data_IF_488096489583
#
_entry.id   IF_488096489583
#
_cell.length_a   1.000
_cell.length_b   1.000
_cell.length_c   1.000
_cell.angle_alpha   90.00
_cell.angle_beta   90.00
_cell.angle_gamma   90.00
#
_symmetry.space_group_name_H-M   'P 1'
#
loop_
_entity.id
_entity.type
_entity.pdbx_description
1 polymer ?
#
# COMPACT_ATOMS: atom_id res chain seq x y z
N UNK A 1 49.52 -15.89 -1.13
CA UNK A 1 49.07 -14.63 -0.18
C UNK A 1 48.15 -15.53 0.93
N UNK A 2 48.60 -15.27 1.98
CA UNK A 2 47.55 -15.72 3.03
C UNK A 2 46.42 -14.78 2.80
N UNK A 3 45.04 -15.50 3.17
CA UNK A 3 43.76 -14.79 3.05
C UNK A 3 43.47 -13.44 4.29
N UNK A 4 44.73 -13.81 5.25
CA UNK A 4 44.68 -12.28 6.61
C UNK A 4 45.88 -11.39 5.53
N UNK A 5 46.25 -11.44 4.65
CA UNK A 5 47.30 -10.23 4.22
C UNK A 5 46.03 -9.14 3.12
N UNK A 6 45.02 -9.90 2.58
CA UNK A 6 43.82 -9.51 1.61
C UNK A 6 43.00 -8.08 2.93
N UNK A 7 42.90 -8.58 3.84
CA UNK A 7 41.89 -8.41 4.88
C UNK A 7 42.81 -6.71 5.61
N UNK A 8 44.20 -6.76 5.46
CA UNK A 8 44.76 -5.85 5.75
C UNK A 8 44.59 -4.38 4.70
N UNK A 9 44.95 -5.25 3.70
CA UNK A 9 44.40 -3.89 2.26
C UNK A 9 43.48 -3.21 2.73
N UNK A 10 42.17 -3.39 3.12
CA UNK A 10 40.90 -2.71 3.16
C UNK A 10 40.91 -2.07 4.60
N UNK A 11 41.59 -1.36 5.37
CA UNK A 11 41.65 -1.15 6.13
C UNK A 11 40.45 -0.49 7.43
N UNK A 12 39.87 -1.15 7.17
CA UNK A 12 38.67 -1.54 8.60
C UNK A 12 37.93 -2.54 9.84
N UNK A 13 38.80 -2.91 9.91
CA UNK A 13 38.43 -3.85 11.26
C UNK A 13 39.31 -3.70 12.26
N UNK A 14 38.38 -3.33 13.74
CA UNK A 14 38.76 -3.03 15.01
C UNK A 14 39.44 -3.66 15.62
N UNK A 15 40.82 -3.76 15.99
CA UNK A 15 41.39 -5.16 16.71
C UNK A 15 40.70 -5.39 17.99
N UNK A 16 39.93 -4.27 18.29
CA UNK A 16 38.94 -5.01 19.51
C UNK A 16 37.61 -6.03 19.21
N UNK A 17 37.14 -6.08 17.68
CA UNK A 17 36.90 -7.23 17.52
C UNK A 17 37.42 -8.74 17.20
N UNK A 18 38.88 -8.44 16.37
CA UNK A 18 39.46 -10.31 17.14
C UNK A 18 39.63 -10.59 18.36
N UNK A 19 40.01 -9.86 19.69
CA UNK A 19 40.23 -10.26 20.62
C UNK A 19 38.78 -10.46 21.48
N UNK A 20 37.67 -9.75 20.99
CA UNK A 20 36.22 -10.11 21.70
C UNK A 20 36.18 -12.31 21.13
N UNK A 21 36.66 -12.12 19.67
CA UNK A 21 36.44 -13.26 19.18
C UNK A 21 37.21 -14.37 19.60
N UNK A 22 38.60 -14.53 19.97
CA UNK A 22 39.35 -15.05 20.60
C UNK A 22 39.08 -15.33 22.19
N UNK A 23 38.40 -14.66 22.86
CA UNK A 23 38.15 -15.11 24.21
C UNK A 23 36.43 -16.24 24.29
N UNK A 24 35.82 -16.16 23.19
CA UNK A 24 34.63 -17.14 23.25
C UNK A 24 34.52 -18.17 23.19
N UNK A 25 36.06 -18.86 23.44
CA UNK A 25 36.50 -20.06 23.40
C UNK A 25 36.48 -20.22 24.87
N UNK A 26 35.88 -20.18 25.75
CA UNK A 26 36.29 -20.67 27.20
C UNK A 26 35.10 -20.99 27.82
N UNK A 27 34.61 -21.83 28.29
CA UNK A 27 33.07 -22.85 28.94
C UNK A 27 33.39 -22.22 30.19
N UNK A 28 31.99 -21.06 30.15
CA UNK A 28 31.17 -20.66 31.50
C UNK A 28 30.27 -21.18 32.22
N UNK A 29 30.55 -21.64 33.40
CA UNK A 29 29.50 -22.22 34.09
C UNK A 29 28.40 -21.06 33.92
N UNK A 30 27.21 -21.84 34.54
CA UNK A 30 25.57 -21.64 34.35
C UNK A 30 25.89 -20.51 35.85
N UNK A 31 25.59 -19.16 35.80
CA UNK A 31 25.02 -18.97 36.94
C UNK A 31 23.51 -18.58 36.53
N UNK A 32 22.70 -18.21 37.27
CA UNK A 32 21.14 -17.76 37.15
C UNK A 32 21.18 -16.33 36.87
N UNK A 33 20.44 -16.04 35.81
CA UNK A 33 20.31 -14.83 35.27
C UNK A 33 18.74 -14.06 36.09
N UNK A 34 18.82 -12.82 36.29
CA UNK A 34 18.36 -12.22 37.75
C UNK A 34 17.70 -11.37 36.37
N UNK A 35 16.28 -11.41 36.99
CA UNK A 35 14.83 -10.95 36.87
C UNK A 35 14.84 -9.36 36.13
N UNK A 36 16.25 -8.57 36.13
CA UNK A 36 16.50 -7.29 36.05
C UNK A 36 16.81 -7.43 34.82
N UNK A 37 18.00 -8.28 34.10
CA UNK A 37 18.24 -8.86 32.57
C UNK A 37 17.71 -9.04 31.90
N UNK A 38 16.09 -10.05 32.29
CA UNK A 38 15.07 -10.32 31.34
C UNK A 38 14.63 -8.59 31.02
N UNK A 39 14.06 -8.25 31.90
CA UNK A 39 13.43 -6.63 31.74
C UNK A 39 14.05 -5.94 31.04
N UNK A 40 15.17 -5.26 31.00
CA UNK A 40 16.43 -4.27 30.01
C UNK A 40 16.11 -5.58 28.36
N UNK A 41 16.34 -6.57 28.36
CA UNK A 41 16.48 -7.23 27.05
C UNK A 41 15.06 -7.24 26.66
N UNK A 42 13.72 -7.06 27.16
CA UNK A 42 12.52 -6.68 26.54
C UNK A 42 12.20 -5.32 26.22
N UNK A 43 12.85 -4.38 27.20
CA UNK A 43 13.11 -3.21 26.80
C UNK A 43 13.32 -2.88 25.49
N UNK A 44 14.99 -3.50 25.34
CA UNK A 44 15.74 -3.41 24.09
C UNK A 44 14.70 -3.91 22.97
N UNK A 45 14.71 -4.82 23.46
CA UNK A 45 13.62 -5.33 22.21
C UNK A 45 12.44 -4.07 21.63
N UNK A 46 11.78 -3.94 22.47
CA UNK A 46 10.54 -3.29 22.01
C UNK A 46 11.36 -2.23 21.74
N UNK A 47 11.96 -1.32 22.12
CA UNK A 47 12.85 0.01 21.85
C UNK A 47 13.42 -0.08 20.44
N UNK A 48 14.25 -0.91 20.01
CA UNK A 48 14.31 -1.36 18.66
C UNK A 48 13.52 -1.89 17.84
N UNK A 49 12.35 -2.23 18.32
CA UNK A 49 11.05 -2.92 16.62
C UNK A 49 10.33 -1.66 16.70
N UNK A 50 10.35 -0.49 17.51
CA UNK A 50 9.59 0.39 17.22
C UNK A 50 10.65 1.38 16.60
N UNK A 51 12.20 1.57 16.66
CA UNK A 51 12.45 2.30 16.33
C UNK A 51 12.88 2.12 14.57
N UNK A 52 13.00 0.77 14.57
CA UNK A 52 13.00 -0.21 13.38
C UNK A 52 12.17 0.14 12.46
N UNK A 53 10.25 0.44 13.07
CA UNK A 53 9.62 0.48 12.02
C UNK A 53 9.58 1.98 11.24
N UNK A 54 9.71 3.11 12.59
CA UNK A 54 9.81 4.02 12.54
C UNK A 54 10.72 4.55 10.88
N UNK A 55 12.09 4.35 11.35
CA UNK A 55 13.35 4.78 10.37
C UNK A 55 12.91 3.81 9.36
N UNK A 56 12.46 2.94 9.01
CA UNK A 56 11.91 2.36 7.81
C UNK A 56 10.77 2.94 7.15
N UNK A 57 10.05 3.36 7.65
CA UNK A 57 8.55 3.98 7.04
C UNK A 57 9.58 5.75 7.16
N UNK A 58 10.26 6.40 7.54
CA UNK A 58 11.29 7.30 6.96
C UNK A 58 12.22 7.35 5.89
N UNK A 59 12.48 5.68 5.89
CA UNK A 59 13.50 5.46 4.36
C UNK A 59 12.47 5.17 3.35
N UNK A 60 11.92 4.35 3.22
CA UNK A 60 10.55 4.15 2.64
C UNK A 60 9.78 5.43 1.37
N UNK A 61 9.31 6.24 2.63
CA UNK A 61 8.98 7.26 2.05
C UNK A 61 9.81 8.12 0.96
N UNK A 62 11.18 8.37 1.24
CA UNK A 62 12.46 8.60 0.22
C UNK A 62 12.45 7.99 -1.02
N UNK A 63 12.45 6.70 -0.90
CA UNK A 63 12.79 6.10 -2.06
C UNK A 63 11.46 5.70 -3.19
N UNK A 64 10.69 5.51 -2.89
CA UNK A 64 9.65 5.31 -3.72
C UNK A 64 9.04 6.27 -4.80
N UNK A 65 10.38 7.29 -4.91
CA UNK A 65 9.93 8.30 -5.98
C UNK A 65 9.96 7.42 -7.61
N UNK A 66 10.34 6.20 -7.94
CA UNK A 66 10.48 5.49 -9.30
C UNK A 66 9.12 4.77 -9.23
N UNK A 67 7.89 5.66 -9.91
CA UNK A 67 6.99 4.86 -11.38
C UNK A 67 6.99 5.85 -12.52
N UNK A 68 7.31 6.99 -12.57
CA UNK A 68 7.45 8.32 -13.23
C UNK A 68 8.41 8.40 -14.48
N UNK A 69 9.66 7.50 -14.37
CA UNK A 69 10.51 7.70 -15.27
C UNK A 69 10.58 7.29 -16.74
N UNK A 70 9.43 6.40 -17.14
CA UNK A 70 9.37 6.06 -18.35
C UNK A 70 8.79 7.07 -19.57
N UNK A 71 7.88 7.83 -19.11
CA UNK A 71 7.35 8.98 -20.02
C UNK A 71 7.58 9.73 -19.86
N UNK A 72 8.29 10.74 -19.22
CA UNK A 72 9.32 12.13 -19.08
C UNK A 72 10.38 12.45 -19.77
N UNK A 73 10.76 13.18 -20.48
CA UNK A 73 11.74 13.76 -20.99
C UNK A 73 12.41 14.67 -20.02
N UNK A 74 14.22 14.43 -19.86
CA UNK A 74 14.78 14.99 -18.57
C UNK A 74 14.39 16.27 -18.85
N UNK A 75 13.94 17.57 -19.28
CA UNK A 75 13.84 18.66 -18.98
C UNK A 75 12.13 19.20 -18.21
N UNK A 76 11.38 17.93 -17.99
CA UNK A 76 10.20 17.47 -17.14
C UNK A 76 10.85 17.20 -16.15
N UNK A 77 12.41 17.27 -15.50
CA UNK A 77 12.53 16.69 -14.46
C UNK A 77 12.68 17.52 -13.35
N UNK A 78 12.20 18.29 -12.53
CA UNK A 78 12.53 19.07 -11.22
C UNK A 78 10.95 18.31 -10.58
N UNK A 79 11.63 16.82 -10.03
CA UNK A 79 10.66 15.89 -9.25
C UNK A 79 11.80 15.53 -8.44
N UNK A 80 12.50 16.26 -7.39
CA UNK A 80 12.03 16.38 -6.06
C UNK A 80 12.53 17.70 -5.14
N UNK A 81 11.63 17.61 -4.23
CA UNK A 81 10.73 17.02 -2.86
C UNK A 81 9.84 17.09 -3.81
N UNK A 82 8.27 16.31 -3.22
CA UNK A 82 6.87 16.27 -2.86
C UNK A 82 6.22 17.42 -3.76
N UNK A 83 6.15 17.61 -4.85
CA UNK A 83 5.81 18.94 -5.61
C UNK A 83 4.24 18.89 -4.68
N UNK A 84 4.68 19.99 -4.29
CA UNK A 84 3.47 20.53 -3.04
C UNK A 84 2.23 20.90 -4.10
N UNK A 85 0.77 20.18 -3.72
CA UNK A 85 -0.13 19.94 -5.04
C UNK A 85 -0.35 21.90 -5.55
N UNK A 86 -0.22 21.67 -6.60
CA UNK A 86 -0.77 23.21 -7.52
C UNK A 86 -1.79 23.26 -8.28
N UNK A 87 -2.56 23.82 -7.95
CA UNK A 87 -3.83 23.92 -8.46
C UNK A 87 -4.04 24.45 -10.16
N UNK A 88 -2.97 25.40 -10.23
CA UNK A 88 -2.79 26.11 -11.45
C UNK A 88 -1.64 25.62 -12.40
N UNK A 89 -0.90 24.12 -12.17
CA UNK A 89 -0.38 24.10 -13.03
C UNK A 89 -1.80 23.00 -13.35
N UNK A 90 -2.27 21.83 -12.62
CA UNK A 90 -3.43 21.05 -13.38
C UNK A 90 -3.82 22.19 -14.34
N UNK A 91 -4.53 23.11 -13.85
CA UNK A 91 -5.13 23.92 -15.02
C UNK A 91 -4.61 24.35 -15.76
N UNK A 92 -3.42 24.32 -16.36
CA UNK A 92 -2.64 24.53 -17.41
C UNK A 92 -2.30 23.56 -18.14
N UNK A 93 -2.08 22.17 -17.56
CA UNK A 93 -2.16 20.93 -18.36
C UNK A 93 -3.68 20.49 -18.79
N UNK A 94 -4.44 21.20 -18.40
CA UNK A 94 -6.00 20.50 -19.44
C UNK A 94 -5.34 20.93 -20.85
N UNK A 95 -4.80 21.91 -21.54
CA UNK A 95 -4.85 23.13 -22.75
C UNK A 95 -3.61 21.74 -22.83
N UNK A 96 -3.54 20.92 -22.88
CA UNK A 96 -2.11 20.32 -23.38
C UNK A 96 -2.79 19.28 -24.44
N UNK A 97 -2.18 18.59 -25.77
CA UNK A 97 -2.59 18.02 -26.47
C UNK A 97 -2.48 16.71 -26.45
N UNK A 98 -2.14 15.82 -25.28
CA UNK A 98 -1.68 15.08 -24.53
C UNK A 98 -2.83 14.70 -23.60
N UNK A 99 -3.54 13.67 -24.05
CA UNK A 99 -4.61 13.13 -23.51
C UNK A 99 -4.20 12.18 -21.95
N UNK A 100 -3.32 12.02 -21.78
CA UNK A 100 -2.74 11.47 -20.41
C UNK A 100 -2.43 12.87 -19.86
N UNK A 101 -1.41 13.54 -19.84
CA UNK A 101 -2.01 14.62 -18.94
C UNK A 101 -3.27 15.38 -18.61
N UNK A 102 -4.32 15.53 -19.79
CA UNK A 102 -5.40 15.94 -19.62
C UNK A 102 -6.24 15.23 -18.29
N UNK A 103 -6.12 13.65 -18.61
CA UNK A 103 -6.75 12.46 -17.61
C UNK A 103 -6.16 12.67 -16.58
N UNK A 104 -4.65 13.06 -16.14
CA UNK A 104 -4.24 13.47 -14.82
C UNK A 104 -4.47 14.64 -14.48
N UNK A 105 -4.58 16.07 -14.81
CA UNK A 105 -5.26 16.68 -14.50
C UNK A 105 -6.20 17.12 -14.01
N UNK A 106 -7.37 16.16 -14.51
CA UNK A 106 -8.59 16.13 -14.21
C UNK A 106 -9.10 15.91 -12.92
N UNK A 107 -8.29 14.57 -12.87
CA UNK A 107 -8.12 13.71 -11.54
C UNK A 107 -7.38 14.57 -10.41
N UNK A 108 -6.72 14.96 -10.35
CA UNK A 108 -5.56 16.13 -9.49
C UNK A 108 -6.46 17.24 -9.26
N UNK A 109 -7.40 17.99 -9.91
CA UNK A 109 -8.70 18.87 -9.59
C UNK A 109 -9.21 18.97 -8.65
N UNK A 110 -9.84 17.43 -7.88
CA UNK A 110 -10.48 17.21 -7.16
C UNK A 110 -10.04 17.56 -5.71
N UNK A 111 -8.34 17.54 -5.60
CA UNK A 111 -7.67 18.38 -4.68
C UNK A 111 -8.29 19.60 -4.41
N UNK A 112 -8.60 20.58 -5.11
CA UNK A 112 -9.50 21.64 -4.91
C UNK A 112 -10.75 22.20 -4.00
N UNK A 113 -10.93 20.55 -4.05
CA UNK A 113 -12.72 20.55 -2.56
C UNK A 113 -13.11 21.09 -1.61
N UNK A 114 -11.71 21.63 -1.26
CA UNK A 114 -11.22 22.60 0.27
C UNK A 114 -11.56 24.20 -0.02
N UNK A 115 -10.97 24.54 -1.04
CA UNK A 115 -10.57 25.83 -1.59
C UNK A 115 -11.79 26.19 -2.48
N UNK A 116 -12.69 26.99 -2.34
CA UNK A 116 -14.30 27.50 -2.61
C UNK A 116 -13.56 28.14 -3.81
N UNK A 117 -12.72 29.00 -3.91
CA UNK A 117 -12.37 29.63 -5.05
C UNK A 117 -11.77 28.96 -6.25
N UNK A 118 -10.71 27.99 -6.18
CA UNK A 118 -9.77 27.03 -6.67
C UNK A 118 -10.78 26.49 -7.06
N UNK A 119 -12.00 25.43 -6.31
CA UNK A 119 -13.20 24.86 -6.59
C UNK A 119 -14.21 25.17 -7.68
N UNK A 120 -14.78 26.24 -7.48
CA UNK A 120 -15.03 27.19 -8.25
C UNK A 120 -14.89 27.07 -10.13
N UNK A 121 -13.00 27.25 -9.96
CA UNK A 121 -12.53 27.76 -11.46
C UNK A 121 -12.31 26.20 -11.90
N UNK A 122 -12.22 25.30 -10.94
CA UNK A 122 -12.04 24.03 -11.84
C UNK A 122 -13.18 23.36 -12.00
N UNK A 123 -14.40 23.42 -11.20
CA UNK A 123 -15.56 22.57 -12.01
C UNK A 123 -16.39 23.63 -13.57
N UNK A 124 -15.94 25.14 -13.31
CA UNK A 124 -16.02 25.77 -14.40
C UNK A 124 -15.28 25.26 -15.92
N UNK A 125 -13.80 24.93 -15.23
CA UNK A 125 -12.99 24.55 -16.89
C UNK A 125 -12.50 23.12 -16.89
N UNK A 126 -13.69 22.25 -15.91
CA UNK A 126 -14.33 20.76 -16.34
C UNK A 126 -15.23 20.53 -17.11
N UNK A 127 -15.80 21.29 -16.79
CA UNK A 127 -17.03 21.13 -17.73
C UNK A 127 -17.35 20.64 -19.01
N UNK A 128 -16.01 21.55 -20.08
CA UNK A 128 -16.13 21.10 -21.58
C UNK A 128 -15.68 20.07 -21.80
N UNK A 129 -15.13 19.01 -20.43
CA UNK A 129 -14.54 17.89 -20.91
C UNK A 129 -15.84 16.27 -20.84
N UNK A 130 -16.69 16.76 -20.47
CA UNK A 130 -17.81 16.02 -19.99
C UNK A 130 -18.38 15.39 -21.63
N UNK A 131 -17.91 16.19 -22.38
CA UNK A 131 -18.59 15.67 -24.05
C UNK A 131 -17.32 15.58 -25.08
N UNK A 132 -16.23 15.14 -24.52
CA UNK A 132 -14.89 14.43 -24.96
C UNK A 132 -15.25 13.39 -26.08
N UNK A 133 -14.89 13.61 -27.01
CA UNK A 133 -15.08 12.09 -27.38
C UNK A 133 -13.84 11.15 -27.41
N UNK A 134 -13.00 11.59 -25.79
CA UNK A 134 -11.89 10.56 -25.61
C UNK A 134 -13.19 10.06 -24.05
N UNK A 135 -13.42 9.16 -24.28
CA UNK A 135 -14.40 8.27 -23.32
C UNK A 135 -13.47 8.28 -21.75
N UNK A 136 -12.45 7.86 -21.63
CA UNK A 136 -11.38 7.96 -20.79
C UNK A 136 -11.79 9.45 -19.42
N UNK A 137 -11.59 10.76 -20.59
CA UNK A 137 -11.03 11.88 -20.20
C UNK A 137 -12.60 12.06 -19.93
N UNK A 138 -13.94 11.86 -20.52
CA UNK A 138 -15.41 12.36 -20.47
C UNK A 138 -15.65 11.78 -18.57
N UNK A 139 -15.24 10.34 -18.59
CA UNK A 139 -15.48 9.72 -17.20
C UNK A 139 -14.80 10.21 -16.35
N UNK A 140 -13.66 10.61 -16.06
CA UNK A 140 -12.79 11.33 -15.63
C UNK A 140 -13.30 12.91 -15.11
N UNK A 141 -13.56 13.45 -16.02
CA UNK A 141 -14.43 14.73 -15.90
C UNK A 141 -15.74 14.66 -15.11
N UNK A 142 -16.43 14.00 -15.72
CA UNK A 142 -17.53 13.56 -14.72
C UNK A 142 -17.49 12.89 -13.18
N UNK A 143 -16.66 12.10 -13.04
CA UNK A 143 -16.16 12.30 -11.67
C UNK A 143 -15.84 12.97 -11.21
N UNK A 144 -14.48 13.96 -11.24
CA UNK A 144 -14.02 14.95 -10.93
C UNK A 144 -15.63 16.12 -10.54
N UNK A 145 -16.15 16.65 -11.37
CA UNK A 145 -17.52 17.45 -11.24
C UNK A 145 -18.55 16.55 -10.31
N UNK A 146 -18.74 15.61 -10.23
CA UNK A 146 -19.60 15.08 -9.38
C UNK A 146 -18.88 14.72 -7.55
N UNK A 147 -17.82 14.98 -7.43
CA UNK A 147 -16.97 15.49 -6.23
C UNK A 147 -16.81 16.67 -5.93
N UNK A 148 -16.91 17.65 -6.71
CA UNK A 148 -16.40 18.93 -6.51
C UNK A 148 -18.01 19.61 -6.45
N UNK A 149 -19.03 19.06 -7.13
CA UNK A 149 -20.23 19.98 -6.96
C UNK A 149 -21.13 18.85 -6.08
N UNK A 150 -20.31 18.51 -5.31
CA UNK A 150 -21.01 17.44 -3.92
C UNK A 150 -22.22 17.14 -4.66
N UNK A 151 -21.93 15.93 -5.29
CA UNK A 151 -23.37 15.33 -6.11
C UNK A 151 -23.04 13.39 -5.53
N UNK A 152 -22.27 13.43 -5.47
CA UNK A 152 -22.05 11.93 -5.16
C UNK A 152 -22.10 10.64 -5.26
N UNK A 153 -22.56 11.16 -6.77
CA UNK A 153 -23.37 9.73 -7.71
C UNK A 153 -22.73 8.81 -8.34
N UNK A 154 -21.00 8.75 -8.24
CA UNK A 154 -20.64 7.98 -9.17
C UNK A 154 -20.52 6.94 -8.32
N UNK A 155 -20.66 5.35 -9.26
CA UNK A 155 -20.51 4.16 -8.57
C UNK A 155 -19.14 3.85 -7.76
N UNK A 156 -17.84 4.87 -8.01
CA UNK A 156 -16.99 4.70 -7.75
C UNK A 156 -16.29 5.22 -6.26
N UNK A 157 -17.51 6.11 -5.43
CA UNK A 157 -17.75 6.85 -4.59
C UNK A 157 -18.44 5.72 -3.59
N UNK A 158 -17.49 5.12 -2.47
CA UNK A 158 -17.96 4.28 -1.06
C UNK A 158 -18.98 5.19 -0.34
N UNK A 159 -19.89 5.28 0.35
CA UNK A 159 -20.24 5.73 0.77
C UNK A 159 -20.41 4.37 2.65
N UNK A 160 -20.20 5.01 3.29
CA UNK A 160 -19.74 4.33 4.59
C UNK A 160 -21.02 4.37 5.95
N UNK A 161 -21.05 4.12 6.85
CA UNK A 161 -21.96 4.13 7.53
C UNK A 161 -21.82 5.21 8.65
N UNK A 162 -20.45 5.51 9.00
CA UNK A 162 -20.02 6.99 9.44
C UNK A 162 -20.25 8.09 8.65
N UNK A 163 -20.97 8.50 7.59
CA UNK A 163 -21.44 9.40 6.86
C UNK A 163 -20.37 9.56 5.75
N UNK A 164 -18.66 8.88 5.60
CA UNK A 164 -17.53 9.30 5.27
C UNK A 164 -18.06 8.93 3.32
N UNK A 165 -17.72 9.86 2.93
CA UNK A 165 -17.18 9.22 1.50
C UNK A 165 -15.80 8.44 0.84
N UNK A 166 -15.62 7.56 0.51
CA UNK A 166 -14.46 7.08 -0.22
C UNK A 166 -14.07 6.63 -1.11
N UNK A 167 -13.59 6.98 -1.61
CA UNK A 167 -12.84 6.95 -3.41
C UNK A 167 -11.33 7.29 -3.82
N UNK A 168 -11.07 6.59 -4.94
CA UNK A 168 -9.75 6.46 -5.59
C UNK A 168 -9.85 7.58 -6.54
N UNK A 169 -8.73 8.51 -6.63
CA UNK A 169 -8.67 9.43 -8.02
C UNK A 169 -8.57 9.09 -9.16
N UNK A 170 -7.70 8.04 -9.35
CA UNK A 170 -7.68 6.94 -10.66
C UNK A 170 -8.19 5.76 -10.28
N UNK A 171 -9.30 5.39 -11.04
CA UNK A 171 -10.10 4.87 -11.35
C UNK A 171 -9.74 3.33 -12.39
N UNK A 172 -9.59 2.46 -12.44
CA UNK A 172 -9.03 1.40 -13.50
C UNK A 172 -7.78 2.41 -14.45
N UNK A 173 -6.60 2.42 -13.54
CA UNK A 173 -5.64 3.09 -14.39
C UNK A 173 -4.83 2.16 -13.74
N UNK A 174 -3.98 0.73 -14.77
CA UNK A 174 -2.91 0.42 -14.32
C UNK A 174 -1.78 0.46 -14.67
N UNK A 175 -1.40 1.99 -15.31
CA UNK A 175 -0.74 2.03 -16.39
C UNK A 175 0.33 3.31 -15.74
N UNK A 176 0.31 2.93 -14.21
CA UNK A 176 1.42 3.62 -13.50
C UNK A 176 0.96 4.59 -12.72
N UNK A 177 0.05 4.71 -11.85
CA UNK A 177 0.13 5.49 -10.17
C UNK A 177 -1.33 6.15 -9.68
N UNK A 178 -1.67 5.77 -9.06
CA UNK A 178 -3.00 5.89 -8.90
C UNK A 178 -2.87 6.24 -7.43
N UNK A 179 -1.54 7.28 -7.60
CA UNK A 179 -0.54 7.20 -5.79
C UNK A 179 -1.00 6.42 -5.05
N UNK A 180 -1.63 5.14 -4.87
CA UNK A 180 -2.01 4.69 -4.24
C UNK A 180 -2.96 4.95 -2.53
N UNK A 181 -4.02 6.22 -2.91
CA UNK A 181 -3.89 6.74 -1.65
C UNK A 181 -5.80 6.80 -1.83
N UNK A 182 -6.55 6.45 -1.10
CA UNK A 182 -8.02 6.24 -0.64
C UNK A 182 -8.14 7.37 0.20
N UNK A 183 -8.91 8.53 -0.34
CA UNK A 183 -9.56 9.89 -0.39
C UNK A 183 -10.31 9.79 0.62
N UNK A 184 -10.95 10.80 1.51
CA UNK A 184 -12.02 10.62 2.11
C UNK A 184 -12.88 12.12 2.14
N UNK A 185 -14.19 12.36 2.05
CA UNK A 185 -14.96 13.41 2.21
C UNK A 185 -15.62 12.88 3.51
N UNK A 186 -15.55 13.56 4.57
CA UNK A 186 -16.02 13.56 5.87
C UNK A 186 -16.67 15.06 6.68
N UNK A 187 -17.51 15.61 6.62
CA UNK A 187 -18.05 16.67 7.41
C UNK A 187 -17.85 18.00 6.35
N UNK A 188 -17.77 17.29 5.10
CA UNK A 188 -17.55 18.52 3.78
C UNK A 188 -16.06 18.93 3.89
N UNK A 189 -15.14 18.48 4.66
CA UNK A 189 -13.81 18.04 4.15
C UNK A 189 -13.33 16.77 3.38
N UNK A 190 -12.43 17.50 2.16
CA UNK A 190 -11.59 16.15 1.20
C UNK A 190 -10.51 15.89 2.73
N UNK A 191 -9.65 14.51 2.35
CA UNK A 191 -8.67 14.68 3.03
C UNK A 191 -8.06 13.50 2.17
N UNK A 192 -6.90 13.21 2.37
CA UNK A 192 -6.01 12.01 2.22
C UNK A 192 -6.11 11.34 3.21
N UNK A 193 -7.15 10.34 3.32
CA UNK A 193 -7.24 9.03 4.05
C UNK A 193 -6.19 8.22 4.56
N UNK A 194 -5.37 7.32 3.40
CA UNK A 194 -5.08 6.40 3.85
C UNK A 194 -3.91 6.27 2.45
N UNK A 195 -2.48 6.49 2.51
CA UNK A 195 -1.54 6.23 1.37
C UNK A 195 -1.19 4.85 2.00
N UNK A 196 -0.92 3.31 0.60
CA UNK A 196 -0.39 2.51 0.56
C UNK A 196 1.19 2.64 0.51
N UNK A 197 2.30 1.70 1.10
CA UNK A 197 3.11 2.09 0.17
C UNK A 197 3.69 0.88 -0.44
N UNK A 198 4.88 0.91 -1.27
CA UNK A 198 5.41 -0.23 -1.50
C UNK A 198 5.63 -1.49 -1.31
N UNK A 199 4.93 -2.50 -1.71
CA UNK A 199 5.18 -2.70 -3.14
C UNK A 199 4.02 -2.37 -3.45
N UNK A 200 2.94 -1.99 -3.31
CA UNK A 200 1.57 -1.73 -3.63
C UNK A 200 1.34 -0.34 -4.85
N UNK A 201 1.33 -0.45 -5.94
CA UNK A 201 1.39 0.26 -6.69
C UNK A 201 0.26 1.31 -7.08
N UNK A 202 -0.60 0.12 -6.82
CA UNK A 202 -2.45 1.13 -7.20
C UNK A 202 -3.38 0.05 -6.74
N UNK A 203 -4.60 0.43 -6.41
CA UNK A 203 -5.75 0.60 -5.95
C UNK A 203 -6.85 -0.44 -6.71
N UNK A 204 -6.86 -1.61 -6.83
CA UNK A 204 -7.65 -2.35 -7.75
C UNK A 204 -8.91 -1.88 -8.01
N UNK A 205 -9.18 -2.16 -6.19
CA UNK A 205 -10.53 -2.34 -6.04
C UNK A 205 -10.72 -2.09 -4.72
N UNK A 206 -11.79 -1.51 -4.48
CA UNK A 206 -12.45 -1.75 -2.76
C UNK A 206 -13.87 -2.39 -2.62
N UNK A 207 -14.13 -2.98 -1.91
CA UNK A 207 -15.33 -3.84 -1.23
C UNK A 207 -15.96 -3.53 0.01
N UNK A 208 -16.69 -2.53 0.18
CA UNK A 208 -17.71 -2.69 1.20
C UNK A 208 -17.77 -3.37 2.39
N UNK A 209 -18.18 -3.77 3.59
CA UNK A 209 -18.33 -4.33 4.38
C UNK A 209 -20.25 -4.45 4.08
N UNK A 210 -21.48 -5.36 4.17
CA UNK A 210 -22.85 -5.14 4.13
C UNK A 210 -23.36 -4.00 4.71
N UNK A 211 -22.31 -4.17 5.95
CA UNK A 211 -22.95 -3.12 7.36
C UNK A 211 -22.46 -1.62 6.88
N UNK A 212 -21.43 -1.36 5.88
CA UNK A 212 -20.51 -0.53 5.28
C UNK A 212 -19.45 0.27 6.24
N UNK A 213 -19.05 -0.72 7.64
CA UNK A 213 -18.41 0.27 8.53
C UNK A 213 -16.80 -0.01 8.49
N UNK A 214 -16.62 -1.25 6.95
CA UNK A 214 -15.41 -1.37 6.96
C UNK A 214 -15.42 -1.61 5.68
N UNK A 215 -13.72 -1.62 4.44
CA UNK A 215 -13.75 -1.66 3.31
C UNK A 215 -12.62 -2.60 3.25
N UNK A 216 -12.92 -3.50 2.23
CA UNK A 216 -11.74 -4.61 1.67
C UNK A 216 -10.92 -4.16 0.61
N UNK A 217 -9.54 -3.37 0.56
CA UNK A 217 -9.03 -3.00 -0.09
C UNK A 217 -8.15 -4.10 -1.03
N UNK A 218 -8.08 -3.81 -2.30
CA UNK A 218 -7.24 -4.39 -2.85
C UNK A 218 -6.47 -3.96 -3.48
N UNK A 219 -4.94 -3.94 -3.03
CA UNK A 219 -3.87 -3.14 -4.06
C UNK A 219 -2.94 -4.05 -4.89
N UNK A 220 -2.45 -4.15 -6.00
CA UNK A 220 -1.69 -4.72 -6.30
C UNK A 220 -0.23 -4.04 -7.13
N UNK A 221 0.38 -4.83 -7.52
CA UNK A 221 1.59 -4.20 -8.20
C UNK A 221 1.85 -5.15 -9.70
N UNK A 222 3.09 -4.96 -10.17
CA UNK A 222 3.51 -5.83 -11.05
C UNK A 222 3.32 -7.20 -11.09
N UNK A 223 3.73 -7.79 -9.92
CA UNK A 223 4.33 -9.22 -9.75
C UNK A 223 2.69 -9.43 -8.00
N UNK A 224 2.37 -9.08 -7.69
CA UNK A 224 1.58 -9.89 -6.59
C UNK A 224 0.16 -9.16 -5.97
N UNK A 225 -0.42 -9.75 -5.64
CA UNK A 225 -1.54 -8.57 -5.11
C UNK A 225 -2.06 -8.73 -3.58
N UNK A 226 -2.55 -8.17 -2.92
CA UNK A 226 -2.37 -7.64 -1.37
C UNK A 226 -3.76 -7.10 -1.42
N UNK A 227 -4.16 -7.80 -0.05
CA UNK A 227 -6.04 -7.38 0.75
C UNK A 227 -5.64 -6.58 2.07
N UNK A 228 -6.13 -5.73 2.48
CA UNK A 228 -6.43 -5.31 3.69
C UNK A 228 -7.90 -4.62 3.85
N UNK A 229 -7.89 -5.41 5.25
CA UNK A 229 -9.97 -4.16 5.92
C UNK A 229 -9.21 -3.37 6.59
N UNK A 230 -9.80 -2.15 6.07
CA UNK A 230 -9.78 -0.52 6.84
C UNK A 230 -11.32 -0.35 7.43
N UNK A 231 -11.64 -0.74 8.93
CA UNK A 231 -12.53 0.33 9.53
C UNK A 231 -12.32 1.77 9.85
N UNK A 232 -12.95 2.31 9.16
CA UNK A 232 -12.55 4.00 9.31
C UNK A 232 -13.19 4.71 9.97
N UNK A 233 -14.42 4.12 10.37
CA UNK A 233 -15.03 4.87 11.99
C UNK A 233 -14.20 4.39 13.43
N UNK A 234 -13.87 3.05 13.53
CA UNK A 234 -12.81 2.78 14.47
C UNK A 234 -10.93 3.21 14.03
N UNK A 235 -10.49 3.52 13.09
CA UNK A 235 -9.59 3.74 12.61
C UNK A 235 -8.45 2.45 12.88
N UNK A 236 -9.11 1.07 12.95
CA UNK A 236 -9.22 -0.43 12.45
C UNK A 236 -8.50 -0.93 12.30
N UNK A 237 -7.04 -1.34 11.44
CA UNK A 237 -6.87 -2.12 10.07
C UNK A 237 -6.38 -3.30 10.35
N UNK A 238 -6.67 -4.35 9.25
CA UNK A 238 -6.19 -5.74 9.49
C UNK A 238 -4.40 -5.77 9.08
N UNK A 239 -3.89 -6.74 9.54
CA UNK A 239 -2.67 -7.15 8.90
C UNK A 239 -2.94 -7.35 7.20
N UNK A 240 -2.09 -7.09 6.00
CA UNK A 240 -2.23 -7.53 4.75
C UNK A 240 -2.40 -9.36 4.79
N UNK A 241 -3.19 -9.43 4.35
CA UNK A 241 -4.05 -10.66 4.25
C UNK A 241 -3.54 -12.08 3.47
N UNK A 242 -2.92 -11.04 2.13
CA UNK A 242 -2.48 -12.55 1.44
C UNK A 242 -0.99 -12.84 2.01
N UNK A 243 0.13 -12.33 2.13
CA UNK A 243 0.86 -12.62 2.80
C UNK A 243 0.94 -13.31 4.57
N UNK A 244 0.17 -12.52 5.32
CA UNK A 244 -0.77 -13.28 6.71
C UNK A 244 -1.34 -15.06 5.91
N UNK A 245 -1.42 -15.38 4.72
CA UNK A 245 -2.00 -17.01 4.47
C UNK A 245 -1.31 -17.05 4.18
N UNK A 246 -0.21 -16.74 3.28
CA UNK A 246 0.95 -17.33 3.18
C UNK A 246 1.95 -17.76 3.87
N UNK A 247 2.04 -17.17 4.93
CA UNK A 247 2.87 -17.40 6.26
C UNK A 247 2.12 -18.50 6.91
N UNK A 248 0.71 -18.65 6.98
CA UNK A 248 0.23 -19.69 7.68
C UNK A 248 -0.11 -20.74 7.18
N UNK A 249 -0.11 -20.84 5.62
CA UNK A 249 -0.24 -21.87 5.36
C UNK A 249 0.82 -22.67 4.92
N UNK A 250 2.08 -21.96 4.52
CA UNK A 250 3.62 -22.48 4.26
C UNK A 250 4.00 -23.41 5.77
N UNK A 251 3.19 -22.47 6.87
CA UNK A 251 3.53 -23.22 8.18
C UNK A 251 2.98 -24.65 8.53
N UNK A 252 1.65 -24.48 8.19
CA UNK A 252 1.06 -25.84 8.41
C UNK A 252 0.83 -26.89 6.99
N UNK A 253 2.08 -26.68 6.02
CA UNK A 253 2.61 -27.46 4.76
C UNK A 253 3.86 -28.15 4.57
N UNK A 254 4.96 -27.39 6.07
CA UNK A 254 6.56 -27.00 6.30
C UNK A 254 7.19 -26.58 4.89
N UNK A 255 6.08 -25.49 4.31
CA UNK A 255 6.60 -24.60 3.10
C UNK A 255 7.65 -23.97 3.73
N UNK A 256 8.82 -23.62 3.09
CA UNK A 256 9.89 -21.93 2.93
C UNK A 256 9.08 -20.94 2.95
N UNK A 257 8.75 -19.81 3.87
CA UNK A 257 8.08 -19.27 3.53
C UNK A 257 9.52 -17.48 3.29
N UNK A 258 9.94 -16.91 2.67
CA UNK A 258 11.23 -15.85 2.55
C UNK A 258 10.48 -14.57 2.06
N UNK A 259 10.88 -13.93 3.28
CA UNK A 259 10.15 -12.51 2.91
C UNK A 259 11.20 -11.68 1.33
N UNK A 260 11.30 -11.11 0.48
CA UNK A 260 11.65 -10.72 -1.02
C UNK A 260 12.55 -9.42 -0.66
N UNK A 261 13.72 -8.61 -0.73
CA UNK A 261 13.83 -7.58 -0.83
C UNK A 261 13.00 -6.40 -1.30
N UNK A 262 12.15 -6.87 -2.49
CA UNK A 262 11.39 -5.74 -2.94
C UNK A 262 9.83 -6.17 -2.50
N UNK A 263 9.53 -7.24 -1.28
CA UNK A 263 8.39 -6.96 -0.69
C UNK A 263 7.58 -7.60 -1.40
N UNK A 264 7.65 -8.22 -2.59
CA UNK A 264 6.85 -9.36 -3.71
C UNK A 264 6.24 -10.41 -2.91
N UNK A 265 5.79 -11.02 -3.43
CA UNK A 265 5.09 -12.72 -2.96
C UNK A 265 4.33 -13.24 -3.59
N UNK A 266 4.58 -12.79 -5.34
CA UNK A 266 3.61 -13.08 -6.52
C UNK A 266 2.76 -14.08 -6.22
N UNK A 267 2.07 -13.85 -5.36
CA UNK A 267 0.39 -14.45 -4.73
C UNK A 267 -0.89 -13.43 -5.31
N UNK A 268 -1.64 -14.44 -5.69
CA UNK A 268 -3.28 -13.41 -6.64
C UNK A 268 -3.99 -13.53 -5.89
N UNK A 269 -5.25 -13.14 -6.01
CA UNK A 269 -6.62 -12.99 -5.30
C UNK A 269 -7.79 -13.13 -6.02
N UNK A 270 -8.48 -13.65 -6.18
CA UNK A 270 -9.69 -14.06 -6.83
C UNK A 270 -11.32 -14.26 -5.70
N UNK A 271 -12.38 -13.99 -6.29
CA UNK A 271 -13.60 -14.78 -5.81
C UNK A 271 -13.69 -13.72 -4.16
N UNK A 272 -13.02 -12.44 -4.06
CA UNK A 272 -13.35 -11.78 -2.68
C UNK A 272 -14.39 -11.24 -2.48
N UNK A 273 -15.02 -11.67 -1.21
CA UNK A 273 -16.51 -11.47 -0.39
C UNK A 273 -16.66 -11.20 0.26
N UNK A 274 -17.38 -10.01 1.19
CA UNK A 274 -17.58 -10.39 2.53
C UNK A 274 -18.64 -11.85 2.61
N UNK A 275 -18.95 -12.51 3.22
CA UNK A 275 -19.93 -13.36 4.10
C UNK A 275 -20.98 -13.20 4.84
N UNK A 276 -20.65 -12.07 5.69
CA UNK A 276 -21.17 -11.08 6.92
C UNK A 276 -20.81 -9.91 7.06
N UNK A 277 -20.73 -9.02 7.99
CA UNK A 277 -20.45 -7.86 8.30
C UNK A 277 -18.64 -7.80 8.96
N UNK A 278 -18.39 -8.58 9.26
CA UNK A 278 -16.83 -9.46 9.75
C UNK A 278 -16.37 -9.72 9.04
N UNK A 279 -17.02 -10.67 8.26
CA UNK A 279 -15.94 -11.84 7.57
C UNK A 279 -15.14 -11.91 5.90
N UNK A 280 -14.44 -11.49 6.09
CA UNK A 280 -13.70 -11.71 4.69
C UNK A 280 -13.41 -12.86 3.96
N UNK A 281 -13.74 -13.60 3.27
CA UNK A 281 -13.42 -14.80 2.18
C UNK A 281 -12.99 -14.20 0.78
N UNK A 282 -11.80 -15.22 0.56
CA UNK A 282 -11.29 -14.64 -1.05
C UNK A 282 -10.67 -16.47 -1.48
N UNK A 283 -10.36 -16.55 -2.81
CA UNK A 283 -9.70 -17.39 -2.78
C UNK A 283 -8.07 -16.60 -3.27
N UNK A 284 -7.20 -17.61 -3.27
CA UNK A 284 -5.65 -16.86 -3.28
C UNK A 284 -4.86 -18.20 -4.06
N UNK A 285 -4.01 -17.78 -4.70
CA UNK A 285 -2.77 -18.82 -5.37
C UNK A 285 -1.52 -17.88 -4.93
N UNK A 286 -1.50 -18.90 -3.73
CA UNK A 286 0.23 -18.49 -2.79
C UNK A 286 1.27 -19.45 -3.43
N UNK A 287 2.17 -17.89 -3.71
CA UNK A 287 3.80 -18.61 -4.45
C UNK A 287 4.36 -18.47 -3.66
N UNK A 288 5.48 -19.92 -3.44
CA UNK A 288 6.37 -20.42 -2.35
C UNK A 288 7.73 -20.57 -3.36
N UNK A 289 8.89 -20.49 -2.68
CA UNK A 289 10.02 -20.89 -3.26
C UNK A 289 9.92 -20.47 -4.70
N UNK A 290 10.17 -19.29 -4.68
CA UNK A 290 9.86 -17.74 -6.02
C UNK A 290 9.00 -18.43 -6.93
N UNK A 291 8.04 -19.05 -6.90
CA UNK A 291 6.69 -19.64 -7.58
C UNK A 291 6.92 -20.86 -8.82
N UNK A 292 7.88 -22.10 -7.59
CA UNK A 292 8.74 -23.49 -8.07
C UNK A 292 7.16 -24.12 -7.49
N UNK A 293 6.59 -23.51 -6.14
CA UNK A 293 5.53 -24.09 -5.85
C UNK A 293 4.34 -22.84 -5.55
N UNK A 294 3.06 -23.40 -6.11
CA UNK A 294 1.93 -22.89 -6.04
C UNK A 294 0.59 -23.65 -5.44
N UNK A 295 0.19 -22.88 -4.47
CA UNK A 295 -0.87 -23.65 -3.27
C UNK A 295 -2.19 -22.75 -3.69
N UNK A 296 -3.04 -23.15 -4.28
CA UNK A 296 -4.77 -22.64 -4.79
C UNK A 296 -5.43 -23.00 -2.99
N UNK A 297 -5.84 -21.73 -2.76
CA UNK A 297 -6.16 -21.77 -1.13
C UNK A 297 -7.49 -21.14 -1.30
N UNK A 298 -8.95 -21.29 -0.28
CA UNK A 298 -9.54 -20.27 0.06
C UNK A 298 -8.93 -19.74 1.93
N UNK A 299 -9.17 -18.40 1.67
CA UNK A 299 -9.04 -18.12 2.98
C UNK A 299 -10.35 -17.06 3.46
N UNK A 300 -10.17 -17.47 4.61
CA UNK A 300 -11.43 -16.73 5.28
C UNK A 300 -10.87 -15.82 6.88
N UNK A 301 -11.04 -14.67 6.54
CA UNK A 301 -10.71 -13.92 8.02
C UNK A 301 -12.07 -12.97 8.71
N UNK A 302 -11.81 -13.31 9.87
CA UNK A 302 -12.95 -12.70 10.58
C UNK A 302 -12.17 -11.62 11.63
N UNK A 303 -12.35 -10.22 10.76
CA UNK A 303 -11.90 -8.81 11.02
C UNK A 303 -11.75 -8.59 12.85
N UNK A 304 -13.32 -8.61 13.64
CA UNK A 304 -12.75 -8.10 14.63
C UNK A 304 -12.07 -9.06 15.69
N UNK A 305 -12.15 -10.57 15.49
CA UNK A 305 -11.98 -11.51 16.21
C UNK A 305 -9.88 -11.74 15.54
N UNK A 306 -9.22 -10.94 14.53
CA UNK A 306 -8.01 -11.29 14.02
C UNK A 306 -7.98 -12.70 13.71
N UNK A 307 -9.19 -13.23 13.34
CA UNK A 307 -9.00 -15.32 13.20
C UNK A 307 -8.96 -15.20 11.10
N UNK A 308 -7.85 -15.79 11.19
CA UNK A 308 -7.41 -16.62 9.51
C UNK A 308 -7.83 -17.88 9.50
N UNK A 309 -8.42 -18.42 8.67
CA UNK A 309 -8.75 -19.41 8.11
C UNK A 309 -8.34 -19.47 6.71
N UNK A 310 -7.02 -20.81 6.58
CA UNK A 310 -6.51 -21.06 4.83
C UNK A 310 -6.68 -22.73 4.75
N UNK A 311 -7.45 -22.73 3.85
CA UNK A 311 -7.65 -24.57 2.89
C UNK A 311 -7.70 -24.79 2.30
N UNK A 312 -6.95 -25.60 1.51
CA UNK A 312 -7.05 -25.97 0.26
C UNK A 312 -7.56 -26.30 -0.50
N UNK A 313 -7.57 -25.44 -1.65
CA UNK A 313 -8.98 -25.56 -2.65
C UNK A 313 -9.42 -26.52 -2.90
N UNK A 314 -10.69 -27.36 -2.61
CA UNK A 314 -10.87 -28.42 -3.02
C UNK A 314 -11.43 -28.09 -4.96
N UNK A 315 -10.77 -28.42 -5.60
CA UNK A 315 -11.56 -28.07 -7.47
C UNK A 315 -12.12 -29.10 -7.80
N UNK A 316 -13.29 -29.80 -6.36
CA UNK A 316 -14.49 -30.47 -6.71
C UNK A 316 -15.42 -29.98 -7.69
N UNK A 317 -15.59 -29.12 -8.63
CA UNK A 317 -16.38 -28.39 -9.28
C UNK A 317 -16.23 -28.63 -10.75
#
# INVERSE_FOLDING_TARGET
MKREDIFREFGLIDENLIKAAENSGVKVRKKGISKMWIALVSCLVLYCSTSTVLLAMAYYEKHDAEPYLRYLTAENMELQPVTHYDANKFLQALKSDNNEHVYVAINRLVETFNDERLREKALHELHPFLESDNQKIADASAFAIDILSKGYKGTTILQLADGSKIFTLFNNYSDYGSQNVIWRIKDDVLEEYYHFPAPSLYIRKMIPSPDQKSIAVVTVSNKSEFIQIINVEEGINSPELVESARIKYGAQKELETWIRTDHENYSYVNNIAWKDDNTLQFEASLAYENTEIIENVTVTYQFSNKVMEVKELNESR
#
